data_IF_475068168972
#
_entry.id   IF_475068168972
#
_cell.length_a   1.000
_cell.length_b   1.000
_cell.length_c   1.000
_cell.angle_alpha   90.00
_cell.angle_beta   90.00
_cell.angle_gamma   90.00
#
_symmetry.space_group_name_H-M   'P 1'
#
loop_
_entity.id
_entity.type
_entity.pdbx_description
1 polymer ?
#
# COMPACT_ATOMS: atom_id res chain seq x y z
N UNK A 1 0.31 -15.80 13.62
CA UNK A 1 -0.45 -14.77 14.77
C UNK A 1 -0.69 -13.38 14.04
N UNK A 2 -1.81 -13.46 13.32
CA UNK A 2 -2.16 -12.05 12.28
C UNK A 2 -3.78 -12.33 11.87
N UNK A 3 -4.28 -13.28 12.26
CA UNK A 3 -5.42 -12.74 11.98
C UNK A 3 -6.33 -11.98 12.98
N UNK A 4 -7.23 -10.97 12.28
CA UNK A 4 -7.88 -9.75 13.09
C UNK A 4 -6.94 -8.57 12.88
N UNK A 5 -6.93 -8.40 11.77
CA UNK A 5 -7.52 -7.01 11.69
C UNK A 5 -8.64 -6.72 11.44
N UNK A 6 -9.40 -6.73 12.31
CA UNK A 6 -10.82 -6.24 12.54
C UNK A 6 -11.08 -4.58 13.19
N UNK A 7 -11.58 -4.38 11.95
CA UNK A 7 -11.81 -2.79 11.76
C UNK A 7 -12.25 -2.05 10.91
N UNK A 8 -14.00 -2.17 10.16
CA UNK A 8 -14.73 -1.72 9.09
C UNK A 8 -14.68 -1.33 8.29
N UNK A 9 -12.93 -1.58 7.51
CA UNK A 9 -12.60 -1.89 6.09
C UNK A 9 -12.33 -2.88 5.18
N UNK A 10 -12.19 -3.65 4.49
CA UNK A 10 -12.31 -4.99 3.75
C UNK A 10 -10.84 -4.25 3.34
N UNK A 11 -9.51 -5.07 3.10
CA UNK A 11 -8.68 -4.89 3.34
C UNK A 11 -7.97 -4.38 2.04
N UNK A 12 -8.69 -4.75 0.50
CA UNK A 12 -8.66 -4.04 -0.84
C UNK A 12 -9.22 -2.75 -0.35
N UNK A 13 -10.47 -2.50 -0.11
CA UNK A 13 -10.66 -0.59 0.26
C UNK A 13 -9.93 -0.06 0.72
N UNK A 14 -8.77 -0.33 1.90
CA UNK A 14 -7.88 -0.28 2.54
C UNK A 14 -6.43 0.49 1.37
N UNK A 15 -6.10 -0.78 0.65
CA UNK A 15 -5.13 -0.48 -0.39
C UNK A 15 -5.97 0.37 -1.09
N UNK A 16 -6.91 0.69 -1.70
CA UNK A 16 -7.67 0.96 -2.55
C UNK A 16 -7.43 2.83 -2.26
N UNK A 17 -7.95 3.16 -0.90
CA UNK A 17 -7.70 4.38 -0.41
C UNK A 17 -6.31 5.23 0.20
N UNK A 18 -5.25 4.01 0.39
CA UNK A 18 -4.04 4.11 0.12
C UNK A 18 -3.59 4.52 -0.90
N UNK A 19 -3.73 3.77 -1.86
CA UNK A 19 -3.24 4.17 -3.51
C UNK A 19 -3.68 5.67 -3.53
N UNK A 20 -4.82 5.74 -3.08
CA UNK A 20 -5.60 6.85 -3.86
C UNK A 20 -4.58 8.42 -2.93
N UNK A 21 -4.97 8.28 -1.78
CA UNK A 21 -4.34 9.59 -0.91
C UNK A 21 -2.25 9.23 -1.10
N UNK A 22 -2.09 8.63 -1.50
CA UNK A 22 -0.10 8.03 -2.07
C UNK A 22 -0.23 9.16 -3.65
N UNK A 23 -1.47 8.70 -4.31
CA UNK A 23 -1.07 9.61 -5.42
C UNK A 23 -1.17 10.78 -5.56
N UNK A 24 -2.68 11.80 -4.82
CA UNK A 24 -2.48 13.11 -4.29
C UNK A 24 -1.17 13.19 -4.26
N UNK A 25 -0.72 12.77 -2.99
CA UNK A 25 0.45 13.19 -2.63
C UNK A 25 1.97 13.20 -3.27
N UNK A 26 2.24 12.28 -4.36
CA UNK A 26 2.55 12.79 -5.72
C UNK A 26 2.96 13.87 -6.80
N UNK A 27 1.28 13.74 -6.67
CA UNK A 27 0.76 14.86 -8.23
C UNK A 27 0.83 15.89 -7.27
N UNK A 28 0.91 16.70 -5.56
CA UNK A 28 1.35 17.71 -5.15
C UNK A 28 2.84 18.18 -4.85
N UNK A 29 3.32 16.86 -4.89
CA UNK A 29 4.95 17.19 -5.19
C UNK A 29 5.37 18.03 -6.29
N UNK A 30 4.83 17.02 -7.30
CA UNK A 30 4.76 17.22 -8.84
C UNK A 30 4.88 18.68 -8.88
N UNK A 31 3.48 18.92 -8.59
CA UNK A 31 3.30 20.62 -8.97
C UNK A 31 3.99 20.90 -8.24
N UNK A 32 4.65 21.17 -6.73
CA UNK A 32 5.01 22.23 -6.62
C UNK A 32 6.72 22.08 -6.72
N UNK A 33 7.22 21.18 -7.63
CA UNK A 33 8.48 20.82 -8.20
C UNK A 33 8.61 21.49 -9.42
N UNK A 34 7.57 21.70 -10.30
CA UNK A 34 7.10 22.38 -11.39
C UNK A 34 7.06 24.03 -10.72
N UNK A 35 6.71 24.37 -9.83
CA UNK A 35 6.31 25.80 -9.68
C UNK A 35 7.73 26.01 -9.39
N UNK A 36 8.62 25.57 -8.35
CA UNK A 36 9.40 26.34 -8.25
C UNK A 36 10.52 25.95 -9.60
N UNK A 37 10.86 25.31 -10.66
CA UNK A 37 11.36 24.84 -11.72
C UNK A 37 11.05 26.04 -12.44
N UNK A 38 9.96 26.56 -12.86
CA UNK A 38 9.14 27.63 -13.18
C UNK A 38 9.75 29.05 -12.36
N UNK A 39 10.51 29.06 -11.22
CA UNK A 39 10.68 30.47 -10.76
C UNK A 39 12.16 30.10 -11.07
N UNK A 40 12.85 28.91 -11.35
CA UNK A 40 14.55 29.30 -10.85
C UNK A 40 14.72 29.55 -12.73
N UNK A 41 13.69 30.71 -13.20
CA UNK A 41 14.58 31.01 -14.65
C UNK A 41 15.31 32.49 -14.74
N UNK A 42 16.13 32.40 -16.04
CA UNK A 42 17.17 33.69 -15.93
C UNK A 42 16.78 34.92 -15.56
N UNK A 43 17.57 35.26 -14.38
CA UNK A 43 17.67 36.87 -14.46
C UNK A 43 18.70 37.18 -14.64
N UNK A 44 18.66 38.52 -15.40
CA UNK A 44 19.54 39.41 -16.38
C UNK A 44 20.67 39.76 -15.07
N UNK A 45 20.55 39.96 -14.61
CA UNK A 45 21.86 40.22 -13.20
C UNK A 45 21.90 39.46 -11.79
N UNK A 46 22.16 37.84 -12.17
CA UNK A 46 22.76 37.25 -11.17
C UNK A 46 24.17 37.12 -10.65
N UNK A 47 24.40 37.08 -9.58
CA UNK A 47 25.86 36.91 -8.91
C UNK A 47 26.14 35.65 -9.10
N UNK A 48 27.68 35.11 -9.33
CA UNK A 48 28.13 33.59 -9.92
C UNK A 48 27.55 32.73 -8.71
N UNK A 49 27.82 33.10 -7.65
CA UNK A 49 27.04 32.59 -6.05
C UNK A 49 25.24 31.98 -6.26
N UNK A 50 25.11 33.07 -6.66
CA UNK A 50 23.52 32.59 -7.08
C UNK A 50 23.26 31.69 -8.15
N UNK A 51 24.00 31.87 -9.68
CA UNK A 51 24.22 30.65 -10.85
C UNK A 51 24.22 29.65 -10.40
N UNK A 52 25.56 29.65 -9.49
CA UNK A 52 25.73 27.99 -9.05
C UNK A 52 24.65 27.48 -7.98
N UNK A 53 23.87 28.06 -7.06
CA UNK A 53 22.87 27.86 -6.27
C UNK A 53 22.05 27.65 -7.15
N UNK A 54 21.54 28.01 -8.22
CA UNK A 54 20.05 27.93 -8.84
C UNK A 54 20.35 26.52 -9.67
N UNK A 55 21.44 26.43 -10.21
CA UNK A 55 21.82 24.72 -11.14
C UNK A 55 21.50 23.77 -10.20
N UNK A 56 21.89 24.12 -9.24
CA UNK A 56 22.44 22.91 -7.60
C UNK A 56 20.77 22.80 -7.79
N UNK A 57 19.98 23.82 -6.93
CA UNK A 57 18.24 23.63 -6.88
C UNK A 57 17.67 23.40 -7.88
N UNK A 58 18.10 23.69 -9.54
CA UNK A 58 17.30 23.22 -10.58
C UNK A 58 17.67 21.63 -10.74
N UNK A 59 18.90 21.26 -10.56
CA UNK A 59 19.15 19.89 -10.39
C UNK A 59 18.08 19.05 -9.13
N UNK A 60 18.26 19.43 -8.05
CA UNK A 60 17.60 18.80 -6.46
C UNK A 60 16.21 18.69 -6.68
N UNK A 61 15.29 19.55 -7.90
CA UNK A 61 13.54 19.43 -8.07
C UNK A 61 13.78 18.72 -9.18
N UNK A 62 14.34 18.96 -10.06
CA UNK A 62 14.52 17.77 -11.33
C UNK A 62 14.05 16.48 -11.00
N UNK A 63 15.32 16.23 -10.14
CA UNK A 63 15.64 14.97 -9.28
C UNK A 63 14.32 14.38 -8.70
N UNK A 64 13.90 15.69 -8.04
CA UNK A 64 12.78 15.03 -7.07
C UNK A 64 11.48 14.64 -8.19
N UNK A 65 11.56 15.92 -9.03
CA UNK A 65 9.83 15.96 -10.08
C UNK A 65 9.91 14.56 -10.91
N UNK A 66 11.10 13.53 -10.76
CA UNK A 66 11.56 12.67 -11.62
C UNK A 66 11.09 11.13 -10.52
N UNK A 67 11.68 11.04 -9.07
CA UNK A 67 11.13 10.57 -8.74
C UNK A 67 9.47 10.33 -8.43
N UNK A 68 9.37 11.39 -7.64
CA UNK A 68 7.47 12.04 -7.95
C UNK A 68 6.77 11.29 -8.96
N UNK A 69 7.17 11.12 -9.89
CA UNK A 69 6.86 11.00 -11.34
C UNK A 69 7.10 9.18 -11.57
N UNK A 70 8.23 8.70 -11.04
CA UNK A 70 7.73 7.35 -10.94
C UNK A 70 6.93 6.53 -10.08
N UNK A 71 7.14 7.28 -8.79
CA UNK A 71 6.49 6.94 -7.54
C UNK A 71 4.78 6.90 -8.26
N UNK A 72 4.57 7.90 -8.94
CA UNK A 72 2.78 8.27 -9.31
C UNK A 72 3.04 6.90 -10.20
N UNK A 73 3.40 6.87 -11.24
CA UNK A 73 3.07 5.36 -12.29
C UNK A 73 2.84 4.19 -10.65
N UNK A 74 4.23 3.78 -10.34
CA UNK A 74 3.97 2.63 -9.36
C UNK A 74 2.66 2.60 -8.42
N UNK A 75 1.93 3.38 -7.92
CA UNK A 75 1.10 4.05 -7.58
C UNK A 75 -0.15 3.53 -8.26
N UNK A 76 0.30 4.20 -9.64
CA UNK A 76 -1.16 3.92 -10.47
C UNK A 76 -1.07 1.63 -11.14
N UNK A 77 0.16 1.12 -11.14
CA UNK A 77 0.22 -0.28 -11.33
C UNK A 77 -0.47 -0.75 -10.23
N UNK A 78 0.03 -0.35 -8.87
CA UNK A 78 -0.41 -1.04 -7.44
C UNK A 78 -1.71 -1.40 -7.36
N UNK A 79 -2.45 0.18 -8.21
CA UNK A 79 -3.72 0.35 -7.98
C UNK A 79 -4.54 -1.01 -8.97
N UNK A 80 -4.12 -0.92 -10.01
CA UNK A 80 -4.16 -1.74 -11.12
C UNK A 80 -4.03 -2.89 -10.44
N UNK A 81 -3.56 -3.64 -10.22
CA UNK A 81 -2.92 -4.81 -9.28
C UNK A 81 -3.74 -4.48 -8.31
N UNK A 82 -4.51 -4.00 -7.32
CA UNK A 82 -5.26 -4.65 -6.46
C UNK A 82 -6.65 -5.12 -7.21
N UNK A 83 -7.13 -4.33 -8.22
CA UNK A 83 -8.16 -4.77 -8.81
C UNK A 83 -8.18 -5.95 -9.83
N UNK A 84 -6.88 -6.00 -10.38
CA UNK A 84 -6.70 -7.44 -11.11
C UNK A 84 -6.18 -8.58 -9.81
N UNK A 85 -5.85 -8.85 -8.87
CA UNK A 85 -5.82 -9.74 -7.80
C UNK A 85 -3.80 -10.13 -8.20
N UNK A 86 -3.55 -9.22 -8.72
CA UNK A 86 -1.96 -9.45 -8.98
C UNK A 86 -0.91 -9.77 -7.64
N UNK A 87 -1.33 -10.90 -7.37
CA UNK A 87 0.45 -10.73 -5.66
C UNK A 87 1.54 -10.21 -6.06
N UNK A 88 2.12 -10.65 -6.84
CA UNK A 88 3.75 -10.63 -7.26
C UNK A 88 3.52 -8.91 -7.65
N UNK A 89 2.58 -7.89 -8.43
CA UNK A 89 2.78 -6.68 -8.36
C UNK A 89 2.58 -5.93 -7.40
N UNK A 90 1.14 -6.56 -6.26
CA UNK A 90 1.27 -5.91 -5.13
C UNK A 90 2.64 -5.79 -4.33
N UNK A 91 3.27 -7.37 -4.09
CA UNK A 91 4.45 -7.37 -3.20
C UNK A 91 5.62 -6.29 -3.75
N UNK A 92 5.55 -6.36 -4.66
CA UNK A 92 6.78 -4.96 -5.40
C UNK A 92 6.39 -3.87 -5.35
N UNK A 93 5.46 -3.57 -5.32
CA UNK A 93 4.61 -2.39 -4.95
C UNK A 93 4.73 -1.57 -3.23
N UNK A 94 4.64 -3.09 -2.77
CA UNK A 94 4.78 -2.86 -1.39
C UNK A 94 6.10 -2.44 -0.66
N UNK A 95 7.28 -3.08 -1.68
CA UNK A 95 8.69 -3.01 -1.30
C UNK A 95 8.98 -1.44 -1.88
N UNK A 96 8.72 -1.03 -2.75
CA UNK A 96 8.81 0.01 -3.59
C UNK A 96 8.30 0.94 -2.46
N UNK A 97 6.98 1.79 -2.50
CA UNK A 97 6.50 2.56 -1.19
C UNK A 97 6.94 2.68 -0.14
N UNK A 98 7.77 1.53 1.16
CA UNK A 98 8.43 1.48 2.18
C UNK A 98 9.87 1.65 1.64
N UNK A 99 10.51 1.53 0.28
CA UNK A 99 12.09 2.66 0.49
C UNK A 99 11.81 3.68 -0.09
N UNK A 100 10.46 4.07 -0.91
CA UNK A 100 10.32 5.59 -1.31
C UNK A 100 10.18 6.47 0.33
N UNK A 101 9.80 6.19 1.21
CA UNK A 101 9.28 6.99 2.51
C UNK A 101 10.80 6.73 3.20
N UNK A 102 11.52 5.96 2.98
CA UNK A 102 12.90 5.99 4.00
C UNK A 102 14.40 6.74 3.36
N UNK A 103 14.34 6.78 2.07
CA UNK A 103 15.12 8.08 1.47
C UNK A 103 14.89 9.35 2.26
N UNK A 104 14.27 9.95 2.16
CA UNK A 104 13.94 11.34 2.25
C UNK A 104 13.64 11.66 4.01
N UNK A 105 13.14 10.66 4.77
CA UNK A 105 14.11 10.35 6.25
C UNK A 105 15.21 10.17 6.18
N UNK A 106 15.86 9.13 6.00
CA UNK A 106 17.36 9.72 5.89
C UNK A 106 18.30 10.72 5.97
N UNK A 107 17.71 11.43 4.83
CA UNK A 107 18.04 12.43 4.66
C UNK A 107 18.04 13.43 5.32
N UNK A 108 16.38 13.90 5.95
CA UNK A 108 16.15 14.57 7.24
C UNK A 108 17.15 14.29 8.62
N UNK A 109 17.45 12.96 8.30
CA UNK A 109 17.99 13.04 9.82
C UNK A 109 19.16 13.07 9.99
N UNK A 110 20.07 13.14 8.27
CA UNK A 110 21.41 13.15 8.79
C UNK A 110 21.45 15.05 8.64
N UNK A 111 20.99 15.60 7.88
CA UNK A 111 20.69 16.91 7.64
C UNK A 111 20.19 18.03 8.96
N UNK A 112 20.94 18.53 9.73
CA UNK A 112 20.01 19.37 11.02
C UNK A 112 19.19 20.33 10.22
N UNK A 113 17.84 19.78 9.73
CA UNK A 113 16.28 20.70 9.15
C UNK A 113 15.78 21.23 9.97
N UNK A 114 15.21 22.25 10.29
CA UNK A 114 14.33 22.95 11.08
C UNK A 114 12.86 21.56 11.36
N UNK A 115 13.19 21.14 12.80
CA UNK A 115 12.56 20.65 13.52
C UNK A 115 10.81 20.27 12.30
N UNK A 116 10.35 21.01 12.09
CA UNK A 116 9.06 20.77 11.22
C UNK A 116 9.07 19.80 10.07
N UNK A 117 10.10 20.03 9.39
CA UNK A 117 10.54 19.57 8.05
C UNK A 117 10.63 17.84 8.00
N UNK A 118 11.24 17.44 9.59
CA UNK A 118 12.04 16.43 9.85
C UNK A 118 10.05 15.65 10.90
N UNK A 119 9.51 15.79 11.27
CA UNK A 119 8.06 15.78 11.64
C UNK A 119 7.57 15.59 10.41
N UNK A 120 7.19 16.09 9.41
CA UNK A 120 6.31 15.60 8.39
C UNK A 120 7.27 14.77 7.31
N UNK A 121 8.75 14.58 7.44
CA UNK A 121 8.91 13.11 6.85
C UNK A 121 8.83 11.72 7.29
N UNK A 122 8.92 11.81 9.48
CA UNK A 122 8.51 10.59 10.32
C UNK A 122 7.02 10.33 9.78
N UNK A 123 5.94 11.75 9.55
CA UNK A 123 4.46 11.02 9.34
C UNK A 123 4.30 10.50 8.04
N UNK A 124 5.36 10.72 7.02
CA UNK A 124 5.12 10.10 6.10
C UNK A 124 5.90 8.67 5.83
N UNK A 125 6.60 8.58 6.83
CA UNK A 125 7.35 7.21 6.62
C UNK A 125 6.69 6.47 7.23
N UNK A 126 5.71 6.54 8.76
CA UNK A 126 4.05 6.25 9.06
C UNK A 126 4.16 5.64 8.22
N UNK A 127 2.79 6.46 7.48
CA UNK A 127 1.85 6.41 6.50
C UNK A 127 2.51 5.19 5.30
N UNK A 128 3.26 5.67 4.52
CA UNK A 128 4.21 4.90 4.06
C UNK A 128 4.67 3.10 4.41
N UNK A 129 4.77 2.90 5.61
CA UNK A 129 4.92 1.66 6.59
C UNK A 129 3.97 0.97 6.33
N UNK A 130 3.07 2.06 7.14
CA UNK A 130 1.56 0.90 7.27
C UNK A 130 0.64 1.12 5.77
N UNK A 131 0.99 1.53 4.79
CA UNK A 131 0.55 1.19 3.34
C UNK A 131 1.37 -0.05 2.96
N UNK A 132 2.70 -0.33 3.03
CA UNK A 132 3.04 -1.11 2.73
C UNK A 132 2.52 -2.51 3.55
N UNK A 133 2.70 -2.42 4.63
CA UNK A 133 1.77 -3.29 5.47
C UNK A 133 0.25 -4.05 5.05
N UNK A 134 -0.69 -3.11 4.40
CA UNK A 134 -1.54 -2.73 4.06
C UNK A 134 -1.53 -4.12 2.45
N UNK A 135 -0.92 -3.28 1.98
CA UNK A 135 -0.76 -3.84 0.34
C UNK A 135 0.10 -5.66 0.51
N UNK A 136 1.10 -5.65 1.26
CA UNK A 136 1.49 -7.01 1.65
C UNK A 136 0.47 -7.80 2.35
N UNK A 137 -0.38 -7.38 3.27
CA UNK A 137 -1.36 -8.61 3.73
C UNK A 137 -2.46 -8.67 2.89
N UNK A 138 -2.73 -8.08 1.79
CA UNK A 138 -3.54 -7.98 0.65
C UNK A 138 -2.96 -8.94 -0.38
N UNK A 139 -1.55 -8.40 -0.48
CA UNK A 139 -1.36 -10.10 -1.41
C UNK A 139 -1.29 -11.09 -0.42
N UNK A 140 -0.94 -11.52 0.23
CA UNK A 140 -0.96 -12.95 1.18
C UNK A 140 -2.57 -13.54 1.66
N UNK A 141 -3.47 -12.61 1.66
CA UNK A 141 -5.09 -12.60 1.59
C UNK A 141 -5.08 -13.35 -0.11
N UNK A 142 -4.75 -12.58 -0.89
CA UNK A 142 -5.38 -13.91 -2.19
C UNK A 142 -4.25 -14.83 -1.87
N UNK A 143 -3.24 -15.30 -2.15
CA UNK A 143 -2.34 -15.95 -1.82
C UNK A 143 -2.80 -17.52 -1.34
N UNK A 144 -3.54 -17.57 -0.12
CA UNK A 144 -4.28 -18.04 0.72
C UNK A 144 -5.92 -17.99 0.35
N UNK A 145 -6.46 -18.90 -0.40
CA UNK A 145 -7.64 -18.92 -0.59
C UNK A 145 -8.10 -19.68 0.66
N UNK A 146 -9.23 -18.92 1.17
CA UNK A 146 -9.80 -19.55 2.02
C UNK A 146 -10.43 -21.19 2.26
N UNK A 147 -10.09 -21.55 3.15
CA UNK A 147 -9.62 -23.04 2.63
C UNK A 147 -11.39 -23.46 2.77
N UNK A 148 -12.07 -23.80 2.18
CA UNK A 148 -13.26 -23.92 2.38
C UNK A 148 -13.50 -24.98 3.14
N UNK A 149 -14.10 -24.57 4.08
CA UNK A 149 -14.96 -25.19 5.50
C UNK A 149 -15.16 -26.41 4.86
N UNK A 150 -14.60 -27.45 5.29
CA UNK A 150 -14.77 -28.59 5.22
C UNK A 150 -16.50 -28.82 5.72
N UNK A 151 -17.51 -29.62 4.49
CA UNK A 151 -18.74 -29.61 4.78
C UNK A 151 -18.64 -30.79 5.53
N UNK A 152 -18.49 -31.13 7.18
CA UNK A 152 -18.73 -32.12 7.49
C UNK A 152 -19.94 -32.76 7.89
N UNK A 153 -20.16 -33.70 6.66
CA UNK A 153 -21.34 -34.78 6.63
C UNK A 153 -21.01 -34.88 8.49
N UNK A 154 -22.34 -34.73 9.01
CA UNK A 154 -22.46 -35.08 10.70
C UNK A 154 -23.07 -36.36 10.05
N UNK A 155 -22.13 -37.96 9.87
CA UNK A 155 -23.23 -38.83 9.84
C UNK A 155 -23.58 -39.26 11.40
N UNK A 156 -24.37 -38.97 11.21
CA UNK A 156 -25.51 -39.14 12.62
C UNK A 156 -25.52 -41.13 12.51
N UNK A 157 -24.96 -40.98 13.75
CA UNK A 157 -24.95 -42.53 14.01
C UNK A 157 -26.23 -42.35 14.50
N UNK A 158 -26.79 -42.87 13.92
CA UNK A 158 -28.56 -43.59 14.69
C UNK A 158 -28.04 -44.92 14.55
N UNK A 159 -28.25 -45.75 15.16
CA UNK A 159 -28.07 -47.06 15.18
C UNK A 159 -29.74 -47.43 14.64
N UNK A 160 -29.39 -48.50 13.24
CA UNK A 160 -30.55 -48.94 12.85
C UNK A 160 -31.98 -48.83 13.38
N UNK A 161 -32.88 -48.55 13.09
CA UNK A 161 -34.03 -48.84 13.76
C UNK A 161 -34.69 -50.23 14.08
N UNK A 162 -34.27 -50.72 15.10
CA UNK A 162 -35.13 -51.64 15.54
C UNK A 162 -36.26 -52.49 14.75
N UNK A 163 -36.08 -53.04 13.49
CA UNK A 163 -37.63 -53.51 13.08
C UNK A 163 -38.28 -54.28 14.17
N UNK A 164 -38.87 -53.79 15.00
CA UNK A 164 -40.17 -54.46 16.12
C UNK A 164 -40.51 -55.03 15.21
N UNK A 165 -40.63 -56.80 15.75
CA UNK A 165 -41.58 -58.06 14.56
C UNK A 165 -42.87 -57.43 15.40
N UNK A 166 -43.90 -56.68 15.11
CA UNK A 166 -44.67 -57.37 15.61
C UNK A 166 -45.42 -58.48 14.69
N UNK A 167 -45.33 -59.86 15.58
CA UNK A 167 -45.80 -61.06 15.17
C UNK A 167 -47.37 -61.06 15.41
N UNK A 168 -48.64 -60.81 14.06
CA UNK A 168 -49.56 -61.22 13.85
C UNK A 168 -49.62 -63.20 13.79
N UNK A 169 -49.51 -63.54 14.86
CA UNK A 169 -50.22 -64.85 15.21
C UNK A 169 -51.54 -65.17 14.44
N UNK A 170 -52.13 -66.11 13.90
CA UNK A 170 -53.25 -66.63 13.53
C UNK A 170 -54.50 -66.56 13.28
N UNK A 171 -55.63 -66.98 12.66
CA UNK A 171 -55.68 -68.60 12.62
C UNK A 171 -55.86 -69.49 10.91
N UNK A 172 -55.26 -70.62 10.68
CA UNK A 172 -56.41 -71.68 10.13
C UNK A 172 -57.00 -71.63 8.85
#
# INVERSE_FOLDING_TARGET
MLRSFCGCLRLKVGCILFCIVFMVFQVRNLRDCFAVLKYLGPEKNEDEENKKQKVEAKSHYTIKAVVAAFLLAAAMVTLIAVFMKQTTILRIGSVIVFLSAFMPFLLSALNDHPSTDFTIDVIILGVCMYGSCLLWSYAVEIEEPEIPIPVTYIESAMPPPQYQYQGYYRPT
#
